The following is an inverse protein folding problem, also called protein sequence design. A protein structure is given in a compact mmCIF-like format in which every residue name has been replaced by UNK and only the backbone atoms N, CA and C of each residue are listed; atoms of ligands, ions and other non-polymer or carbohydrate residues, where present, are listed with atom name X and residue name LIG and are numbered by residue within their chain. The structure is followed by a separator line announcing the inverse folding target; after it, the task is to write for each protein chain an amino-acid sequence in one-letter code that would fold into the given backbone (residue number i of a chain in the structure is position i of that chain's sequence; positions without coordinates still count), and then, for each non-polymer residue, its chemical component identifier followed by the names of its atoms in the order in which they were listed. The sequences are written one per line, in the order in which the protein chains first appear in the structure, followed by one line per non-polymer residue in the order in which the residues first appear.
data_IF_315122582603
#
_entry.id   IF_315122582603
#
_cell.length_a   1.000
_cell.length_b   1.000
_cell.length_c   1.000
_cell.angle_alpha   90.00
_cell.angle_beta   90.00
_cell.angle_gamma   90.00
#
_symmetry.space_group_name_H-M   'P 1'
#
loop_
_entity.id
_entity.type
_entity.pdbx_description
1 polymer ?
#
# COMPACT_ATOMS: atom_id res chain seq x y z
N UNK A 1 44.00 68.40 5.99
CA UNK A 1 44.71 66.74 6.58
C UNK A 1 43.81 66.83 7.33
N UNK A 2 43.51 66.90 8.59
CA UNK A 2 42.81 66.41 10.07
C UNK A 2 41.22 65.78 9.73
N UNK A 3 40.67 66.28 8.77
CA UNK A 3 38.69 66.22 8.62
C UNK A 3 39.19 64.66 7.50
N UNK A 4 40.23 64.28 6.57
CA UNK A 4 40.17 63.40 5.87
C UNK A 4 41.23 62.24 6.47
N UNK A 5 41.40 62.20 7.49
CA UNK A 5 42.13 61.36 8.69
C UNK A 5 41.01 60.44 9.76
N UNK A 6 40.18 61.52 10.22
CA UNK A 6 38.60 61.51 10.67
C UNK A 6 38.10 60.61 10.03
N UNK A 7 37.69 61.09 8.83
CA UNK A 7 36.71 59.75 7.99
C UNK A 7 37.41 59.06 8.20
N UNK A 8 38.57 58.23 7.40
CA UNK A 8 39.36 57.46 7.15
C UNK A 8 39.33 56.02 8.93
N UNK A 9 39.57 57.40 9.36
CA UNK A 9 39.48 56.70 11.29
C UNK A 9 37.97 56.32 11.65
N UNK A 10 37.04 56.81 11.30
CA UNK A 10 35.68 56.22 11.15
C UNK A 10 34.23 55.14 10.29
N UNK A 11 35.42 55.32 9.20
CA UNK A 11 35.11 53.85 8.16
C UNK A 11 36.00 52.67 8.70
N UNK A 12 37.03 52.67 9.33
CA UNK A 12 37.89 51.32 9.53
C UNK A 12 37.12 50.97 10.72
N UNK A 13 36.97 51.96 12.05
CA UNK A 13 36.00 51.79 13.07
C UNK A 13 34.67 50.97 12.29
N UNK A 14 34.00 51.34 11.42
CA UNK A 14 32.60 50.73 10.84
C UNK A 14 33.10 49.25 10.27
N UNK A 15 34.12 49.08 9.99
CA UNK A 15 34.46 47.60 9.45
C UNK A 15 35.02 46.83 10.63
N UNK A 16 35.53 47.27 11.40
CA UNK A 16 35.68 46.37 12.76
C UNK A 16 33.87 46.13 13.46
N UNK A 17 33.65 46.61 13.58
CA UNK A 17 31.98 46.58 13.66
C UNK A 17 31.20 45.33 12.78
N UNK A 18 31.62 44.95 11.69
CA UNK A 18 30.83 44.26 10.89
C UNK A 18 31.54 42.62 11.27
N UNK A 19 32.48 41.86 12.12
CA UNK A 19 33.08 41.03 12.24
C UNK A 19 32.50 40.25 13.63
N UNK A 20 30.90 40.28 13.88
CA UNK A 20 30.35 39.60 14.91
C UNK A 20 30.29 38.25 14.28
N UNK A 21 30.74 37.39 14.49
CA UNK A 21 30.48 36.05 14.82
C UNK A 21 28.96 35.68 14.42
N UNK A 22 28.17 35.71 13.25
CA UNK A 22 26.69 35.12 13.11
C UNK A 22 26.60 33.89 14.44
N UNK A 23 25.80 33.63 15.33
CA UNK A 23 25.50 32.54 15.82
C UNK A 23 25.34 31.46 14.74
N UNK A 24 25.62 30.44 14.39
CA UNK A 24 25.44 29.46 13.49
C UNK A 24 24.46 29.04 14.21
N UNK A 25 23.37 28.97 13.05
CA UNK A 25 21.87 28.40 13.44
C UNK A 25 22.16 26.41 13.95
N UNK A 26 22.15 26.16 14.95
CA UNK A 26 22.33 24.70 15.25
C UNK A 26 20.95 24.42 14.90
N UNK A 27 20.51 23.74 14.25
CA UNK A 27 19.45 23.03 14.05
C UNK A 27 19.39 21.58 15.01
N UNK A 28 18.41 22.04 15.94
CA UNK A 28 18.56 19.96 16.57
C UNK A 28 18.11 19.28 15.87
N UNK A 29 18.81 17.68 16.18
CA UNK A 29 18.50 16.57 15.10
C UNK A 29 17.39 16.23 15.91
N UNK A 30 16.54 16.42 14.72
CA UNK A 30 15.26 15.52 14.93
C UNK A 30 14.86 14.31 14.16
N UNK A 31 16.20 14.35 13.35
CA UNK A 31 16.25 12.47 12.57
C UNK A 31 15.90 11.26 14.03
N UNK A 32 14.50 11.26 14.01
CA UNK A 32 14.24 10.38 15.14
C UNK A 32 13.91 9.09 13.69
N UNK A 33 14.42 7.42 13.93
CA UNK A 33 13.60 6.46 13.46
C UNK A 33 12.23 6.15 14.45
N UNK A 34 11.03 6.49 14.12
CA UNK A 34 9.79 6.13 14.91
C UNK A 34 9.17 4.69 14.39
N UNK A 35 9.96 4.00 13.74
CA UNK A 35 9.43 2.94 13.07
C UNK A 35 10.35 1.42 14.23
N UNK A 36 10.79 2.19 15.40
CA UNK A 36 11.79 1.04 16.03
C UNK A 36 10.63 0.95 17.14
N UNK A 37 10.04 -0.54 17.17
CA UNK A 37 9.78 -0.75 18.84
C UNK A 37 10.53 -1.36 19.74
N UNK A 38 9.86 -0.90 20.79
CA UNK A 38 10.32 -0.76 22.05
C UNK A 38 10.02 -1.78 23.06
N UNK A 39 10.65 -2.77 23.63
CA UNK A 39 10.35 -3.71 24.56
C UNK A 39 9.59 -2.99 25.67
N UNK A 40 8.59 -3.63 26.42
CA UNK A 40 7.69 -3.82 27.92
C UNK A 40 7.78 -5.48 28.19
N UNK A 41 8.65 -6.05 29.09
CA UNK A 41 8.42 -7.08 29.58
C UNK A 41 7.36 -7.46 30.20
N UNK A 42 6.81 -6.33 31.42
CA UNK A 42 5.91 -6.22 32.26
C UNK A 42 4.16 -6.41 31.04
N UNK A 43 4.26 -6.07 29.96
CA UNK A 43 3.11 -5.92 29.03
C UNK A 43 3.30 -7.14 28.15
N UNK A 44 2.74 -8.04 28.56
CA UNK A 44 2.94 -9.54 27.31
C UNK A 44 2.32 -9.10 25.98
N UNK A 45 1.79 -8.15 25.67
CA UNK A 45 1.05 -7.43 24.27
C UNK A 45 2.20 -6.86 23.95
N UNK A 46 3.02 -5.98 24.60
CA UNK A 46 3.85 -5.23 23.82
C UNK A 46 5.35 -5.77 23.67
N UNK A 47 5.65 -6.79 24.85
CA UNK A 47 6.56 -7.99 24.49
C UNK A 47 6.21 -8.73 23.38
N UNK A 48 5.27 -9.32 23.09
CA UNK A 48 4.91 -10.34 21.82
C UNK A 48 5.36 -9.51 20.62
N UNK A 49 5.00 -8.06 20.79
CA UNK A 49 4.99 -7.32 19.18
C UNK A 49 6.68 -6.84 18.94
N UNK A 50 7.40 -6.55 19.96
CA UNK A 50 9.03 -6.16 20.24
C UNK A 50 9.37 -7.33 19.66
N UNK A 51 8.78 -8.87 19.90
CA UNK A 51 9.56 -10.53 19.86
C UNK A 51 9.44 -10.64 18.39
N UNK A 52 8.06 -10.01 18.00
CA UNK A 52 7.68 -10.16 16.24
C UNK A 52 8.34 -9.20 15.17
N UNK A 53 8.75 -7.73 15.21
CA UNK A 53 9.38 -7.09 15.17
C UNK A 53 11.04 -7.35 15.73
N UNK A 54 11.53 -8.45 16.23
CA UNK A 54 12.80 -8.51 16.45
C UNK A 54 12.75 -9.70 15.12
N UNK A 55 11.68 -10.19 15.18
CA UNK A 55 11.84 -11.37 14.08
C UNK A 55 11.83 -11.18 12.42
N UNK A 56 11.22 -10.34 12.20
CA UNK A 56 10.48 -10.08 11.29
C UNK A 56 10.89 -8.18 10.67
N UNK A 57 11.77 -7.70 11.51
CA UNK A 57 11.44 -6.35 10.96
C UNK A 57 10.17 -5.52 10.59
N UNK A 58 9.37 -5.83 11.24
CA UNK A 58 7.93 -5.33 10.66
C UNK A 58 7.16 -4.89 12.07
N UNK A 59 7.28 -3.66 12.01
CA UNK A 59 6.50 -2.44 13.52
C UNK A 59 5.23 -3.12 13.38
N UNK A 60 4.62 -3.44 14.76
CA UNK A 60 2.76 -3.62 14.43
C UNK A 60 2.08 -2.53 15.44
N UNK A 61 1.01 -1.50 15.07
CA UNK A 61 1.06 -0.51 15.61
C UNK A 61 -1.08 -0.88 16.17
N UNK A 62 -1.19 -0.34 17.18
CA UNK A 62 -2.88 -0.44 17.01
C UNK A 62 -3.37 1.32 17.51
N UNK A 63 -2.52 1.97 17.31
CA UNK A 63 -2.77 3.23 17.00
C UNK A 63 -2.28 3.92 15.54
N UNK A 64 -2.15 5.14 15.47
CA UNK A 64 -1.82 5.43 14.01
C UNK A 64 -0.62 6.68 14.00
N UNK A 65 -0.92 7.08 15.57
CA UNK A 65 -0.28 8.17 15.68
C UNK A 65 1.16 7.61 16.98
N UNK A 66 1.91 6.95 16.10
CA UNK A 66 3.00 6.23 17.38
C UNK A 66 4.33 6.46 18.18
N UNK A 67 4.46 8.34 17.81
CA UNK A 67 4.82 8.90 18.81
C UNK A 67 5.07 10.54 18.42
N UNK A 68 5.73 10.90 20.08
CA UNK A 68 5.52 12.43 19.59
C UNK A 68 6.80 13.09 20.32
N UNK A 69 7.41 14.30 19.83
CA UNK A 69 8.45 15.03 20.21
C UNK A 69 8.38 16.76 20.58
N UNK A 70 8.82 17.40 21.26
CA UNK A 70 8.65 18.95 21.17
C UNK A 70 9.63 18.94 20.26
N UNK A 71 9.25 20.16 19.81
CA UNK A 71 10.07 20.71 18.20
C UNK A 71 10.16 21.79 18.15
N UNK A 72 11.12 22.88 18.12
CA UNK A 72 11.12 24.15 17.55
C UNK A 72 11.00 24.37 16.22
N UNK A 73 10.15 25.71 15.39
CA UNK A 73 9.93 26.03 14.04
C UNK A 73 11.12 27.09 13.93
N UNK A 74 11.30 27.57 12.45
CA UNK A 74 11.88 28.26 12.07
C UNK A 74 11.88 29.25 12.72
N UNK A 75 11.35 29.95 13.16
CA UNK A 75 11.12 31.43 13.63
C UNK A 75 11.51 31.30 15.43
N UNK A 76 11.37 29.99 15.60
CA UNK A 76 11.55 29.41 17.57
C UNK A 76 10.63 29.40 18.40
N UNK A 77 9.82 29.05 17.96
CA UNK A 77 8.00 28.49 18.62
C UNK A 77 8.33 27.16 18.92
N UNK A 78 7.87 26.51 20.05
CA UNK A 78 7.90 25.54 20.43
C UNK A 78 6.47 24.71 20.02
N UNK A 79 6.57 23.75 19.31
CA UNK A 79 5.23 22.77 19.60
C UNK A 79 5.48 21.21 19.40
N UNK A 80 4.54 20.74 19.04
CA UNK A 80 4.05 19.14 19.54
C UNK A 80 4.33 18.72 18.01
N UNK A 81 5.52 17.91 17.71
CA UNK A 81 5.40 17.03 16.23
C UNK A 81 4.69 15.55 16.75
N UNK A 82 3.91 15.27 15.97
CA UNK A 82 3.48 14.20 16.34
C UNK A 82 3.55 13.14 14.72
N UNK A 83 4.44 12.07 14.95
CA UNK A 83 4.48 10.85 13.95
C UNK A 83 3.21 10.05 13.55
N UNK A 84 2.44 10.28 12.86
CA UNK A 84 0.92 9.48 12.30
C UNK A 84 1.43 8.66 11.06
N UNK A 85 1.17 7.20 11.14
CA UNK A 85 1.23 6.48 9.66
C UNK A 85 0.43 7.01 8.82
N UNK A 86 0.58 6.92 7.62
CA UNK A 86 0.20 7.34 6.18
C UNK A 86 -0.63 6.14 5.95
N UNK A 87 -1.93 6.28 5.65
CA UNK A 87 -2.69 5.53 5.09
C UNK A 87 -2.79 6.05 3.70
N UNK A 88 -2.37 7.28 3.24
CA UNK A 88 -2.39 7.68 1.76
C UNK A 88 -2.17 6.64 0.64
N UNK A 89 -2.62 6.64 -0.36
CA UNK A 89 -2.31 5.69 -1.09
C UNK A 89 -0.66 5.90 -2.13
N UNK A 90 -0.96 7.03 -2.50
CA UNK A 90 0.24 7.72 -3.10
C UNK A 90 0.71 9.08 -2.81
N UNK A 91 1.91 9.78 -3.31
CA UNK A 91 2.52 10.84 -3.04
C UNK A 91 2.13 12.14 -4.28
N UNK A 92 1.57 10.80 -5.68
CA UNK A 92 1.96 11.61 -6.49
C UNK A 92 0.57 11.52 -7.76
N UNK A 93 -0.77 11.61 -7.46
CA UNK A 93 -1.89 11.35 -8.23
C UNK A 93 -2.65 10.40 -8.79
N UNK A 94 -3.36 10.76 -9.61
CA UNK A 94 -3.71 9.63 -10.48
C UNK A 94 -4.52 10.39 -11.67
N UNK A 95 -4.04 10.28 -12.57
CA UNK A 95 -4.87 10.77 -13.75
C UNK A 95 -6.05 11.36 -14.15
N UNK A 96 -7.12 10.21 -13.72
CA UNK A 96 -8.24 10.04 -13.67
C UNK A 96 -8.85 8.88 -12.83
N UNK A 97 -10.14 9.59 -12.22
CA UNK A 97 -10.57 8.85 -11.05
C UNK A 97 -10.72 8.90 -9.88
N UNK A 98 -10.98 8.86 -8.27
CA UNK A 98 -10.75 8.92 -7.23
C UNK A 98 -9.80 7.57 -6.76
N UNK A 99 -8.47 8.08 -6.52
CA UNK A 99 -7.89 6.96 -6.45
C UNK A 99 -8.47 5.88 -5.35
N UNK A 100 -7.87 4.67 -4.76
CA UNK A 100 -7.86 4.26 -3.56
C UNK A 100 -7.52 4.72 -2.60
N UNK A 101 -8.75 4.75 -1.69
CA UNK A 101 -8.16 5.69 -0.55
C UNK A 101 -8.38 4.55 0.77
N UNK A 102 -8.70 4.86 2.33
CA UNK A 102 -9.18 4.44 3.32
C UNK A 102 -10.03 6.20 3.43
N UNK A 103 -11.26 5.51 3.62
CA UNK A 103 -12.37 6.36 3.93
C UNK A 103 -12.71 6.23 5.12
N UNK A 104 -12.64 5.44 6.35
CA UNK A 104 -12.99 5.57 7.56
C UNK A 104 -12.73 4.01 8.01
N UNK A 105 -11.80 4.01 9.50
CA UNK A 105 -11.49 3.36 9.85
C UNK A 105 -11.97 3.48 11.54
N UNK A 106 -11.90 2.50 12.52
CA UNK A 106 -11.86 2.68 14.20
C UNK A 106 -10.69 1.73 14.73
N UNK A 107 -10.05 2.12 15.75
CA UNK A 107 -8.79 1.24 16.55
C UNK A 107 -9.40 0.32 17.20
N UNK A 108 -8.62 -1.05 17.07
CA UNK A 108 -8.65 -2.37 17.87
C UNK A 108 -8.41 -2.28 19.45
N UNK A 109 -9.18 -2.89 19.99
CA UNK A 109 -8.51 -3.13 21.66
C UNK A 109 -7.00 -3.73 21.39
N UNK A 110 -6.49 -3.43 22.32
CA UNK A 110 -5.18 -3.79 23.29
C UNK A 110 -5.08 -5.28 22.99
N UNK A 111 -6.42 -5.78 23.74
CA UNK A 111 -6.96 -6.87 23.75
C UNK A 111 -6.70 -7.99 22.25
N UNK A 112 -7.16 -7.67 21.03
CA UNK A 112 -7.19 -8.13 19.52
C UNK A 112 -5.84 -8.31 19.47
N UNK A 113 -4.65 -7.82 19.84
CA UNK A 113 -3.33 -7.91 19.51
C UNK A 113 -2.65 -9.07 19.18
N UNK A 114 -2.79 -9.95 20.26
CA UNK A 114 -2.20 -11.77 20.36
C UNK A 114 -2.84 -12.07 19.21
N UNK A 115 -4.14 -12.20 18.86
CA UNK A 115 -4.77 -12.77 17.75
C UNK A 115 -4.28 -12.87 16.35
N UNK A 116 -4.45 -11.47 16.22
CA UNK A 116 -3.67 -10.69 15.01
C UNK A 116 -2.26 -10.92 14.83
N UNK A 117 -1.38 -11.18 16.03
CA UNK A 117 -0.06 -11.23 15.59
C UNK A 117 0.27 -12.97 15.28
N UNK A 118 -0.38 -14.10 16.34
CA UNK A 118 -0.51 -15.31 15.94
C UNK A 118 -0.63 -15.77 14.37
N UNK A 119 -2.10 -14.77 13.93
CA UNK A 119 -2.26 -15.07 12.25
C UNK A 119 -1.50 -14.85 11.51
N UNK A 120 -0.77 -13.22 11.73
CA UNK A 120 0.28 -13.14 10.81
C UNK A 120 1.70 -13.78 11.29
N UNK A 121 2.10 -14.30 12.10
CA UNK A 121 3.07 -15.45 12.46
C UNK A 121 3.01 -16.84 11.46
N UNK A 122 1.68 -17.16 11.69
CA UNK A 122 1.18 -18.35 11.40
C UNK A 122 0.67 -18.89 9.61
N UNK A 123 0.24 -17.87 9.48
CA UNK A 123 -0.67 -17.74 8.18
C UNK A 123 0.01 -16.73 7.05
N UNK A 124 0.50 -15.45 7.31
CA UNK A 124 1.04 -14.28 6.82
C UNK A 124 2.46 -14.31 6.21
N UNK A 125 3.27 -14.30 7.46
CA UNK A 125 4.81 -13.85 7.32
C UNK A 125 5.01 -15.27 6.35
N UNK A 126 5.09 -16.61 6.76
CA UNK A 126 5.37 -17.61 5.74
C UNK A 126 5.12 -17.81 4.34
N UNK A 127 4.25 -17.29 3.90
CA UNK A 127 3.75 -17.04 2.22
C UNK A 127 4.28 -15.84 1.98
N UNK A 128 5.05 -15.01 2.75
CA UNK A 128 5.92 -13.44 2.03
C UNK A 128 6.87 -14.45 1.58
N UNK A 129 7.97 -13.56 0.03
CA UNK A 129 8.85 -13.99 -0.15
C UNK A 129 9.67 -13.49 0.49
N UNK A 130 10.85 -14.07 0.37
CA UNK A 130 12.28 -13.61 1.01
C UNK A 130 12.47 -12.17 0.07
N UNK A 131 12.47 -10.83 0.67
CA UNK A 131 13.09 -9.34 0.41
C UNK A 131 11.85 -7.90 0.28
N UNK A 132 10.03 -8.91 0.54
CA UNK A 132 9.38 -8.05 0.01
C UNK A 132 9.73 -7.43 1.51
N UNK A 133 9.99 -5.68 1.43
CA UNK A 133 9.85 -4.81 2.22
C UNK A 133 8.23 -4.64 2.71
N UNK A 134 7.75 -4.27 4.44
CA UNK A 134 6.87 -4.08 4.27
C UNK A 134 7.52 -2.93 5.73
N UNK A 135 6.54 -1.89 5.17
CA UNK A 135 7.27 -0.78 6.55
C UNK A 135 6.67 -0.57 7.97
N UNK A 136 5.59 -1.14 8.06
CA UNK A 136 5.03 -1.13 9.31
C UNK A 136 3.97 -2.07 8.79
N UNK A 137 2.70 -2.23 9.98
CA UNK A 137 1.37 -2.33 10.13
C UNK A 137 0.48 -1.71 11.13
N UNK A 138 -0.52 -1.32 10.51
CA UNK A 138 -1.77 -0.57 11.34
C UNK A 138 -2.68 -2.06 11.75
N UNK A 139 -3.03 -1.92 12.76
CA UNK A 139 -4.33 -2.96 13.37
C UNK A 139 -5.50 -2.43 13.61
N UNK A 140 -6.29 -2.57 12.75
CA UNK A 140 -7.73 -1.49 13.52
C UNK A 140 -9.07 -2.76 13.64
N UNK A 141 -10.37 -2.19 14.01
CA UNK A 141 -11.37 -3.16 14.14
C UNK A 141 -11.85 -3.18 12.99
N UNK A 142 -12.31 -1.26 12.35
CA UNK A 142 -12.95 -1.49 11.19
C UNK A 142 -12.07 -0.70 10.20
N UNK A 143 -12.52 -1.00 9.36
CA UNK A 143 -11.56 -0.54 8.04
C UNK A 143 -12.87 -0.38 7.02
N UNK A 144 -13.13 0.93 6.22
CA UNK A 144 -13.90 1.24 5.00
C UNK A 144 -13.01 1.91 4.10
N UNK A 145 -12.74 1.27 2.81
CA UNK A 145 -11.72 1.70 1.95
C UNK A 145 -12.49 1.73 0.36
N UNK A 146 -12.26 2.92 -0.51
CA UNK A 146 -12.55 2.76 -2.00
C UNK A 146 -11.57 1.81 -2.69
N UNK A 147 -12.39 0.90 -2.99
CA UNK A 147 -11.74 -0.08 -4.15
C UNK A 147 -11.04 -1.80 -3.35
N UNK A 148 -10.82 -1.76 -1.93
CA UNK A 148 -10.19 -2.64 -1.45
C UNK A 148 -10.83 -3.06 -0.10
N UNK A 149 -12.22 -2.61 -0.14
CA UNK A 149 -13.23 -3.12 1.16
C UNK A 149 -12.66 -3.20 2.57
N UNK A 150 -12.76 -4.10 3.38
CA UNK A 150 -13.30 -3.89 4.88
C UNK A 150 -11.54 -4.61 5.49
N UNK A 151 -10.95 -5.16 4.65
CA UNK A 151 -9.70 -6.22 5.54
C UNK A 151 -8.23 -5.84 5.29
N UNK A 152 -8.14 -5.06 4.03
CA UNK A 152 -6.58 -5.07 4.19
C UNK A 152 -6.25 -3.65 3.17
N UNK A 153 -5.63 -2.54 3.66
CA UNK A 153 -5.06 -1.29 2.23
C UNK A 153 -3.74 -0.98 2.65
N UNK A 154 -2.99 -0.70 1.54
CA UNK A 154 -1.45 -0.71 1.01
C UNK A 154 -1.96 0.92 1.32
N UNK A 155 -1.51 1.37 2.29
CA UNK A 155 -1.07 2.75 2.71
C UNK A 155 -0.06 3.01 2.33
N UNK A 156 1.21 4.33 2.05
CA UNK A 156 2.43 4.63 1.98
C UNK A 156 3.54 4.10 2.94
N UNK A 157 3.35 3.85 4.23
CA UNK A 157 4.54 4.00 5.12
C UNK A 157 3.58 2.76 6.09
N UNK A 158 2.38 2.31 5.77
CA UNK A 158 1.74 1.36 6.75
C UNK A 158 0.94 0.19 5.73
N UNK A 159 0.76 -0.73 6.21
CA UNK A 159 -0.39 -1.53 5.94
C UNK A 159 -1.36 -1.63 6.73
N UNK A 160 -3.02 -1.05 6.53
CA UNK A 160 -3.79 -1.56 7.40
C UNK A 160 -4.55 -2.41 7.01
N UNK A 161 -4.37 -3.16 8.04
CA UNK A 161 -5.55 -4.64 8.21
C UNK A 161 -6.68 -4.59 9.15
N UNK A 162 -7.82 -4.18 8.69
CA UNK A 162 -9.34 -4.45 9.26
C UNK A 162 -9.67 -5.80 9.86
N UNK A 163 -10.64 -5.10 10.21
CA UNK A 163 -11.49 -6.92 10.90
C UNK A 163 -10.93 -7.90 11.80
N UNK A 164 -9.78 -6.94 12.75
CA UNK A 164 -8.74 -7.74 13.20
C UNK A 164 -9.34 -8.50 14.51
N UNK A 165 -10.39 -7.61 15.40
CA UNK A 165 -11.78 -8.62 16.46
C UNK A 165 -11.90 -9.86 16.01
N UNK A 166 -12.53 -10.04 14.42
CA UNK A 166 -12.85 -11.25 13.98
C UNK A 166 -12.43 -12.14 13.23
N UNK A 167 -11.01 -12.54 13.14
CA UNK A 167 -10.06 -13.06 13.37
C UNK A 167 -10.45 -14.46 13.72
N UNK A 168 -10.43 -14.51 15.14
CA UNK A 168 -10.93 -16.08 15.68
C UNK A 168 -12.18 -16.52 15.43
N UNK A 169 -13.03 -15.76 15.00
CA UNK A 169 -14.36 -16.24 14.49
C UNK A 169 -14.42 -16.23 13.28
N UNK A 170 -13.57 -16.17 12.43
CA UNK A 170 -13.31 -16.42 10.60
C UNK A 170 -13.84 -17.88 10.74
N UNK A 171 -14.86 -18.05 9.57
CA UNK A 171 -14.78 -19.41 8.47
C UNK A 171 -14.06 -19.78 7.48
N UNK A 172 -13.69 -21.18 6.68
CA UNK A 172 -13.03 -21.01 6.25
C UNK A 172 -12.84 -20.00 4.73
N UNK A 173 -14.00 -19.68 4.27
CA UNK A 173 -14.06 -18.86 3.17
C UNK A 173 -13.84 -17.78 3.37
N UNK A 174 -14.20 -17.00 4.77
CA UNK A 174 -13.54 -15.46 5.15
C UNK A 174 -12.57 -15.42 5.09
N UNK A 175 -11.80 -16.07 6.25
CA UNK A 175 -10.32 -16.39 6.64
C UNK A 175 -9.33 -16.83 5.16
N UNK A 176 -9.67 -17.36 4.01
CA UNK A 176 -9.16 -16.89 3.09
C UNK A 176 -9.51 -15.95 2.18
N UNK A 177 -10.53 -15.24 1.85
CA UNK A 177 -10.43 -14.09 1.75
C UNK A 177 -9.70 -13.07 2.10
N UNK A 178 -9.83 -12.97 3.38
CA UNK A 178 -9.01 -12.43 4.47
C UNK A 178 -7.58 -12.40 3.69
N UNK A 179 -7.09 -13.42 4.19
CA UNK A 179 -5.68 -13.84 3.76
C UNK A 179 -5.18 -12.93 1.93
N UNK A 180 -6.13 -13.83 1.39
CA UNK A 180 -6.14 -12.90 -0.27
C UNK A 180 -6.03 -11.17 0.18
N UNK A 181 -6.90 -10.61 0.76
CA UNK A 181 -6.75 -9.31 0.58
C UNK A 181 -5.68 -8.92 1.40
N UNK A 182 -5.09 -9.39 2.70
CA UNK A 182 -3.68 -8.95 3.09
C UNK A 182 -2.33 -9.11 2.14
N UNK A 183 -2.02 -10.44 1.59
CA UNK A 183 -1.45 -10.76 0.87
C UNK A 183 -1.32 -10.13 -0.54
N UNK A 184 -2.21 -9.27 -1.07
CA UNK A 184 -1.99 -8.80 -2.02
C UNK A 184 -1.79 -7.32 -1.56
N UNK A 185 -2.39 -6.17 -0.70
CA UNK A 185 -1.52 -5.54 0.33
C UNK A 185 -0.29 -5.44 0.58
N UNK A 186 0.62 -7.02 0.71
CA UNK A 186 1.82 -6.77 0.70
C UNK A 186 2.70 -7.23 -0.50
N UNK A 187 1.72 -7.93 -1.38
CA UNK A 187 2.64 -8.54 -2.27
C UNK A 187 2.61 -7.32 -4.06
N UNK A 188 1.52 -6.04 -3.73
CA UNK A 188 1.66 -5.29 -5.18
C UNK A 188 2.73 -4.60 -5.20
N UNK A 189 3.93 -4.31 -4.98
CA UNK A 189 4.61 -3.15 -5.03
C UNK A 189 5.49 -4.29 -6.21
N UNK A 190 5.73 -5.27 -4.96
CA UNK A 190 7.15 -6.63 -5.75
C UNK A 190 6.65 -7.21 -7.06
N UNK A 191 5.02 -7.61 -7.12
CA UNK A 191 4.27 -8.10 -8.22
C UNK A 191 4.31 -6.96 -9.80
N UNK A 192 4.63 -5.75 -8.98
CA UNK A 192 4.96 -4.60 -10.22
C UNK A 192 6.09 -3.99 -10.28
N UNK A 193 6.76 -4.53 -9.92
CA UNK A 193 8.26 -4.48 -10.14
C UNK A 193 8.69 -4.45 -11.75
N UNK A 194 9.80 -3.47 -11.46
CA UNK A 194 10.47 -3.75 -13.39
C UNK A 194 10.90 -4.94 -13.95
N UNK A 195 11.25 -6.29 -12.95
CA UNK A 195 11.38 -7.42 -13.11
C UNK A 195 10.32 -8.34 -13.56
N UNK A 196 9.21 -7.84 -13.33
CA UNK A 196 7.97 -8.32 -13.67
C UNK A 196 7.28 -7.96 -15.14
N UNK A 197 7.80 -6.54 -15.35
CA UNK A 197 7.52 -5.55 -16.36
C UNK A 197 7.40 -6.63 -17.22
N UNK A 198 7.67 -7.89 -18.16
CA UNK A 198 7.89 -7.90 -19.58
C UNK A 198 6.48 -9.13 -19.66
N UNK A 199 6.31 -9.81 -18.13
CA UNK A 199 5.43 -10.78 -17.92
C UNK A 199 4.10 -10.10 -18.18
N UNK A 200 3.69 -8.43 -17.04
CA UNK A 200 2.85 -8.06 -16.53
C UNK A 200 2.14 -7.26 -18.44
N UNK A 201 3.31 -7.42 -18.86
CA UNK A 201 2.69 -6.74 -20.36
C UNK A 201 2.24 -7.49 -20.99
N UNK A 202 2.26 -8.68 -21.04
CA UNK A 202 1.16 -10.38 -22.10
C UNK A 202 0.23 -10.05 -21.10
N UNK A 203 0.65 -9.71 -19.83
CA UNK A 203 -1.08 -9.79 -19.20
C UNK A 203 -1.65 -8.43 -18.95
N UNK A 204 -1.30 -7.31 -19.82
CA UNK A 204 -2.22 -6.22 -19.89
C UNK A 204 -2.63 -6.44 -21.32
N UNK A 205 -1.67 -7.17 -22.52
CA UNK A 205 -2.23 -7.64 -23.62
C UNK A 205 -3.09 -8.44 -23.88
N UNK A 206 -3.43 -9.43 -23.17
CA UNK A 206 -4.87 -10.25 -22.74
C UNK A 206 -5.66 -9.81 -23.44
N UNK A 207 -6.06 -8.27 -22.09
CA UNK A 207 -7.27 -7.73 -23.00
C UNK A 207 -7.43 -6.50 -23.78
N UNK A 208 -6.30 -5.59 -23.77
CA UNK A 208 -6.17 -4.71 -25.14
C UNK A 208 -5.95 -5.17 -26.77
N UNK A 209 -5.70 -6.29 -26.63
CA UNK A 209 -5.66 -6.81 -28.18
C UNK A 209 -7.06 -6.87 -28.49
N UNK A 210 -8.24 -6.89 -27.67
CA UNK A 210 -10.20 -6.55 -28.20
C UNK A 210 -10.17 -4.91 -28.43
N UNK A 211 -9.23 -4.29 -27.93
CA UNK A 211 -9.79 -2.85 -28.20
C UNK A 211 -8.58 -1.83 -28.81
N UNK A 212 -8.36 -1.73 -29.86
CA UNK A 212 -7.38 -1.22 -30.89
C UNK A 212 -7.55 0.52 -30.96
N UNK A 213 -8.59 0.88 -30.88
CA UNK A 213 -9.10 2.11 -31.01
C UNK A 213 -8.69 3.26 -29.78
N UNK A 214 -8.61 2.49 -28.49
CA UNK A 214 -7.83 2.82 -27.35
C UNK A 214 -6.99 2.82 -26.44
N UNK A 215 -6.75 2.64 -25.29
CA UNK A 215 -6.16 1.86 -24.19
C UNK A 215 -7.96 1.31 -23.73
N UNK A 216 -8.13 0.06 -22.65
CA UNK A 216 -9.32 -0.26 -22.46
C UNK A 216 -9.41 -0.23 -21.30
N UNK A 217 -8.85 -0.14 -20.69
CA UNK A 217 -8.65 0.42 -19.04
C UNK A 217 -9.22 1.58 -18.80
N UNK A 218 -10.53 1.83 -18.21
CA UNK A 218 -11.14 2.92 -17.92
C UNK A 218 -12.07 3.57 -18.73
N UNK A 219 -12.34 2.30 -19.36
CA UNK A 219 -13.82 2.37 -20.55
C UNK A 219 -14.60 1.86 -20.03
N UNK A 220 -16.03 2.70 -20.59
CA UNK A 220 -17.07 2.67 -19.89
C UNK A 220 -17.61 1.11 -20.48
N UNK A 221 -18.46 -0.13 -19.86
CA UNK A 221 -19.24 -0.94 -20.34
C UNK A 221 -20.02 -1.04 -21.12
N UNK A 222 -20.98 -0.31 -21.51
CA UNK A 222 -21.69 -0.27 -22.63
C UNK A 222 -21.15 0.36 -23.79
N UNK A 223 -19.73 0.91 -24.03
CA UNK A 223 -19.08 1.12 -25.09
C UNK A 223 -18.37 0.22 -25.59
N UNK A 224 -18.02 -1.16 -24.40
CA UNK A 224 -17.44 -2.45 -25.18
C UNK A 224 -18.27 -3.08 -26.21
N UNK A 225 -19.52 -2.75 -26.17
CA UNK A 225 -20.47 -3.86 -27.18
C UNK A 225 -20.10 -3.02 -28.92
N UNK A 226 -19.60 -1.64 -28.93
CA UNK A 226 -18.76 -0.81 -30.27
C UNK A 226 -17.32 -0.94 -30.29
N UNK A 227 -16.40 -1.05 -29.15
CA UNK A 227 -15.31 -0.98 -29.33
C UNK A 227 -14.50 -2.90 -29.33
N UNK A 228 -15.17 -3.65 -29.04
CA UNK A 228 -14.37 -4.91 -28.61
C UNK A 228 -14.61 -5.45 -30.08
N UNK A 229 -13.74 -6.38 -30.35
CA UNK A 229 -13.35 -6.95 -32.07
C UNK A 229 -12.46 -7.93 -31.35
N UNK A 230 -12.53 -9.39 -32.61
CA UNK A 230 -11.85 -10.38 -32.31
C UNK A 230 -12.38 -11.69 -31.14
N UNK A 231 -13.40 -11.13 -30.81
CA UNK A 231 -14.06 -12.36 -29.61
C UNK A 231 -14.95 -13.35 -30.59
N UNK A 232 -15.26 -14.59 -29.72
CA UNK A 232 -15.92 -15.39 -30.81
C UNK A 232 -16.99 -15.28 -31.24
N UNK A 233 -18.09 -15.47 -32.55
CA UNK A 233 -19.24 -15.39 -32.81
C UNK A 233 -20.47 -15.80 -31.64
N UNK A 234 -21.08 -15.00 -31.01
CA UNK A 234 -22.09 -14.88 -30.62
C UNK A 234 -21.81 -14.56 -28.71
N UNK A 235 -20.40 -14.34 -28.59
CA UNK A 235 -19.69 -13.56 -27.16
C UNK A 235 -20.10 -12.39 -27.20
N UNK A 236 -20.85 -11.99 -26.26
CA UNK A 236 -21.41 -10.82 -26.06
C UNK A 236 -19.99 -10.13 -25.33
N UNK A 237 -19.43 -9.28 -25.82
CA UNK A 237 -18.77 -7.93 -25.32
C UNK A 237 -18.68 -7.37 -23.70
N UNK A 238 -18.22 -8.17 -22.67
CA UNK A 238 -18.51 -8.15 -21.23
C UNK A 238 -16.79 -7.60 -20.56
N UNK A 239 -16.62 -7.08 -20.12
CA UNK A 239 -15.05 -7.49 -18.91
C UNK A 239 -14.95 -8.40 -19.25
N UNK A 240 -15.84 -9.78 -18.57
CA UNK A 240 -14.85 -10.98 -18.26
C UNK A 240 -15.10 -11.78 -19.81
N UNK A 241 -15.75 -11.42 -20.78
CA UNK A 241 -15.50 -11.81 -22.04
C UNK A 241 -13.88 -11.47 -22.54
N UNK A 242 -13.52 -10.34 -22.45
CA UNK A 242 -12.18 -9.81 -22.43
C UNK A 242 -11.17 -9.56 -21.20
N UNK A 243 -11.22 -10.40 -20.34
CA UNK A 243 -10.05 -10.77 -19.23
C UNK A 243 -9.99 -10.00 -17.79
N UNK A 244 -11.34 -9.01 -18.12
CA UNK A 244 -11.11 -8.47 -16.76
C UNK A 244 -12.01 -9.49 -15.51
N UNK A 245 -11.59 -9.45 -14.34
CA UNK A 245 -12.54 -10.34 -13.63
C UNK A 245 -14.12 -9.51 -13.41
N UNK A 246 -13.63 -8.56 -12.97
CA UNK A 246 -14.84 -7.65 -13.25
C UNK A 246 -15.32 -6.22 -13.26
N UNK A 247 -15.63 -5.35 -13.32
CA UNK A 247 -15.63 -3.86 -13.25
C UNK A 247 -14.49 -3.18 -12.83
N UNK A 248 -14.34 -1.84 -12.51
CA UNK A 248 -13.52 -1.21 -11.31
C UNK A 248 -14.37 -1.11 -9.87
N UNK A 249 -13.36 -1.56 -8.87
CA UNK A 249 -14.39 -1.47 -7.69
C UNK A 249 -14.84 -0.77 -7.27
N UNK A 250 -14.10 0.49 -7.63
CA UNK A 250 -14.87 1.67 -7.29
C UNK A 250 -15.68 2.44 -7.75
N UNK A 251 -16.06 1.92 -9.14
CA UNK A 251 -16.98 2.58 -10.10
C UNK A 251 -17.61 1.46 -11.30
N UNK A 252 -18.57 1.05 -11.08
CA UNK A 252 -18.96 -0.53 -11.51
C UNK A 252 -19.43 -0.02 -13.32
N UNK A 253 -19.71 1.17 -13.35
CA UNK A 253 -19.60 1.42 -14.76
C UNK A 253 -18.80 1.49 -15.85
N UNK A 254 -17.34 1.13 -15.21
CA UNK A 254 -16.21 1.08 -16.07
C UNK A 254 -15.32 -0.30 -16.20
N UNK A 255 -14.85 -0.53 -16.79
CA UNK A 255 -13.37 -1.64 -16.90
C UNK A 255 -12.36 -1.00 -16.05
N UNK A 256 -11.40 -1.85 -15.61
CA UNK A 256 -10.71 -1.78 -14.49
C UNK A 256 -9.81 -0.39 -15.18
N UNK A 257 -10.23 0.64 -14.15
CA UNK A 257 -9.12 2.32 -14.75
C UNK A 257 -8.08 1.75 -14.87
N UNK A 258 -6.85 1.15 -14.45
CA UNK A 258 -5.80 1.10 -14.99
C UNK A 258 -5.33 -0.46 -14.52
N UNK A 259 -4.15 -0.56 -15.34
CA UNK A 259 -2.97 -1.86 -15.17
C UNK A 259 -2.27 -1.98 -13.90
N UNK A 260 -2.71 -1.14 -13.02
CA UNK A 260 -2.31 -1.25 -11.56
C UNK A 260 -3.81 -1.86 -10.65
N UNK A 261 -4.96 -1.82 -11.34
CA UNK A 261 -6.24 -2.19 -10.28
C UNK A 261 -6.46 -3.13 -10.74
N UNK A 262 -6.30 -3.70 -11.83
CA UNK A 262 -6.58 -5.18 -12.40
C UNK A 262 -5.95 -6.21 -12.20
N UNK A 263 -4.39 -6.09 -11.98
CA UNK A 263 -3.03 -6.79 -11.68
C UNK A 263 -3.47 -6.93 -9.72
N UNK A 264 -4.00 -5.50 -9.27
CA UNK A 264 -4.38 -5.95 -7.64
C UNK A 264 -5.22 -7.13 -7.47
N UNK A 265 -6.64 -6.58 -8.49
CA UNK A 265 -7.97 -7.60 -8.48
C UNK A 265 -7.64 -9.10 -8.66
N UNK A 266 -6.56 -9.44 -9.57
CA UNK A 266 -6.07 -10.99 -10.18
C UNK A 266 -5.11 -11.20 -9.18
N UNK A 267 -4.84 -10.38 -8.14
CA UNK A 267 -3.62 -10.90 -7.25
C UNK A 267 -4.53 -10.98 -5.93
N UNK A 268 -5.71 -10.63 -5.32
CA UNK A 268 -6.55 -10.63 -4.07
C UNK A 268 -7.14 -12.20 -4.79
N UNK A 269 -7.60 -12.48 -6.06
CA UNK A 269 -8.50 -13.47 -6.44
C UNK A 269 -7.62 -15.07 -6.33
N UNK A 270 -6.11 -14.72 -7.16
CA UNK A 270 -5.45 -15.68 -6.76
C UNK A 270 -4.84 -16.40 -5.50
N UNK A 271 -4.70 -15.43 -4.62
CA UNK A 271 -4.40 -15.58 -3.13
C UNK A 271 -5.31 -16.14 -2.36
N UNK A 272 -6.71 -15.90 -2.84
CA UNK A 272 -7.44 -16.19 -1.63
C UNK A 272 -8.28 -17.19 -1.85
N UNK A 273 -8.26 -17.89 -3.09
CA UNK A 273 -8.97 -19.04 -3.61
C UNK A 273 -7.74 -19.92 -3.67
N UNK A 274 -8.08 -21.31 -3.98
CA UNK A 274 -7.33 -22.10 -4.18
C UNK A 274 -7.21 -22.64 -5.79
N UNK A 275 -6.10 -23.06 -6.56
CA UNK A 275 -6.63 -22.89 -8.26
C UNK A 275 -7.99 -23.91 -8.68
N UNK A 276 -8.78 -24.59 -7.94
CA UNK A 276 -9.56 -25.51 -8.55
C UNK A 276 -10.73 -24.26 -7.90
N UNK A 277 -10.64 -23.52 -7.04
CA UNK A 277 -11.79 -22.72 -6.58
C UNK A 277 -11.85 -21.35 -7.67
N UNK A 278 -10.51 -20.98 -8.11
CA UNK A 278 -10.46 -20.36 -9.01
C UNK A 278 -10.90 -20.22 -10.48
N UNK A 279 -10.74 -21.76 -11.01
CA UNK A 279 -11.19 -21.96 -12.35
C UNK A 279 -12.83 -22.86 -12.25
N UNK A 280 -13.15 -22.80 -10.82
CA UNK A 280 -14.54 -22.99 -10.62
C UNK A 280 -15.48 -21.41 -10.88
N UNK A 281 -15.20 -20.62 -10.36
CA UNK A 281 -15.75 -19.39 -11.19
C UNK A 281 -15.58 -18.52 -12.02
N UNK A 282 -13.78 -18.84 -12.58
CA UNK A 282 -13.62 -18.30 -13.85
C UNK A 282 -13.29 -19.19 -14.92
N UNK A 283 -13.20 -20.49 -14.69
CA UNK A 283 -12.73 -21.80 -15.80
C UNK A 283 -13.23 -21.83 -17.15
N UNK A 284 -14.30 -21.20 -17.22
CA UNK A 284 -15.30 -21.12 -18.78
C UNK A 284 -15.04 -19.32 -19.43
N UNK A 285 -13.87 -18.75 -18.98
CA UNK A 285 -13.51 -17.62 -19.52
C UNK A 285 -11.81 -17.57 -20.28
N UNK A 286 -11.79 -18.06 -21.27
CA UNK A 286 -9.85 -18.18 -21.16
C UNK A 286 -9.17 -17.02 -20.86
N UNK A 287 -9.75 -15.72 -21.65
CA UNK A 287 -8.89 -14.55 -21.17
C UNK A 287 -8.42 -14.19 -19.98
N UNK A 288 -9.58 -14.88 -18.58
CA UNK A 288 -9.69 -14.34 -17.85
C UNK A 288 -8.49 -15.79 -17.11
N UNK A 289 -8.38 -16.78 -17.49
CA UNK A 289 -7.60 -17.88 -17.42
C UNK A 289 -5.70 -17.82 -17.79
N UNK A 290 -6.26 -16.96 -19.15
CA UNK A 290 -4.84 -16.32 -19.56
C UNK A 290 -4.04 -15.26 -18.69
N UNK A 291 -4.80 -14.49 -18.30
CA UNK A 291 -4.17 -13.57 -17.58
C UNK A 291 -3.94 -14.30 -15.68
N UNK A 292 -4.93 -15.30 -15.24
CA UNK A 292 -4.38 -15.37 -14.21
C UNK A 292 -2.94 -17.08 -14.34
N UNK A 293 -3.05 -17.03 -15.18
CA UNK A 293 -1.72 -18.12 -15.66
C UNK A 293 -0.78 -16.63 -15.28
N UNK A 294 -0.13 -15.97 -15.91
CA UNK A 294 0.58 -14.81 -15.77
C UNK A 294 1.05 -14.28 -14.27
N UNK A 295 -0.57 -14.01 -14.04
CA UNK A 295 -0.21 -13.98 -11.85
C UNK A 295 0.46 -15.07 -11.15
N UNK A 296 0.22 -16.15 -11.73
CA UNK A 296 0.25 -17.34 -11.50
C UNK A 296 2.06 -17.48 -11.55
N UNK A 297 2.39 -17.17 -12.44
CA UNK A 297 3.92 -17.43 -12.91
C UNK A 297 4.67 -16.36 -12.08
N UNK A 298 4.40 -14.95 -12.20
CA UNK A 298 4.78 -14.14 -11.36
C UNK A 298 4.57 -14.85 -9.66
N UNK A 299 3.61 -14.93 -9.21
CA UNK A 299 3.50 -15.43 -7.62
C UNK A 299 4.75 -16.91 -7.78
N UNK A 300 4.59 -17.63 -8.35
CA UNK A 300 5.42 -18.74 -8.65
C UNK A 300 7.44 -18.67 -8.37
N UNK A 301 7.45 -17.54 -9.08
CA UNK A 301 8.71 -17.20 -9.33
C UNK A 301 9.22 -16.24 -7.93
N UNK A 302 8.27 -15.66 -7.54
CA UNK A 302 8.61 -14.95 -5.85
C UNK A 302 8.89 -16.02 -4.59
N UNK A 303 8.02 -17.29 -5.89
CA UNK A 303 8.32 -18.24 -4.03
C UNK A 303 7.10 -18.31 -2.86
N UNK A 304 5.97 -17.74 -3.41
CA UNK A 304 4.96 -17.31 -3.07
C UNK A 304 3.97 -18.69 -3.10
N UNK A 305 3.60 -19.56 -1.87
CA UNK A 305 3.00 -20.29 -1.73
C UNK A 305 1.68 -20.78 -2.24
N UNK A 306 1.25 -21.04 -3.56
CA UNK A 306 0.16 -21.39 -4.15
C UNK A 306 -0.83 -22.38 -3.76
N UNK A 307 -2.29 -22.06 -2.97
CA UNK A 307 -3.08 -23.41 -2.69
C UNK A 307 -4.05 -24.03 -3.57
#
# INVERSE_FOLDING_TARGET
MKNKISLIAFSLLTLAASCRKEEETVFPDYDKNWLVVADDPNDATIHANYLFYKETGIPIYINDTIGSQQRRDVFGHDYTYYEVLSMSYSLGGLQSGAPPIVQSFTYCSKADAPAALDFLRTEIIPALPKGVHIPSILLVDTLNSNAFGKYAFKGFNTIVIGAVPQIPGMNEATRAAYKGAILRAFLTNAVLSDKYSATLEKFYNASRKFVTSRDVYGVYQFQLASLVTGLPPGVAATPQAIGFLGTDPRNTYYTPISTWMDVCMYLEAALGNSEAQFKQLYGNQDNIMIKYSYIKQILTDMGVPLK
#
